data_IF_643589016895
#
_entry.id   IF_643589016895
#
_cell.length_a   1.000
_cell.length_b   1.000
_cell.length_c   1.000
_cell.angle_alpha   90.00
_cell.angle_beta   90.00
_cell.angle_gamma   90.00
#
_symmetry.space_group_name_H-M   'P 1'
#
loop_
_entity.id
_entity.type
_entity.pdbx_description
1 polymer ?
#
# COMPACT_ATOMS: atom_id res chain seq x y z
N UNK A 1 -11.05 -13.74 -54.86
CA UNK A 1 -11.16 -14.28 -53.68
C UNK A 1 -9.96 -13.81 -52.80
N UNK A 2 -10.08 -12.72 -51.55
CA UNK A 2 -8.95 -12.53 -51.15
C UNK A 2 -9.64 -13.41 -50.21
N UNK A 3 -8.39 -14.12 -49.16
CA UNK A 3 -8.15 -14.49 -48.01
C UNK A 3 -7.11 -14.15 -47.19
N UNK A 4 -7.51 -13.16 -46.17
CA UNK A 4 -6.60 -12.42 -45.56
C UNK A 4 -6.42 -13.40 -44.25
N UNK A 5 -5.22 -13.66 -44.62
CA UNK A 5 -4.74 -14.37 -43.15
C UNK A 5 -4.67 -13.69 -41.43
N UNK A 6 -4.87 -13.84 -41.03
CA UNK A 6 -4.35 -12.94 -39.70
C UNK A 6 -3.35 -13.59 -38.67
N UNK A 7 -2.54 -12.89 -38.68
CA UNK A 7 -1.80 -13.98 -37.73
C UNK A 7 -1.57 -12.95 -36.26
N UNK A 8 -2.08 -14.11 -35.32
CA UNK A 8 -2.97 -14.17 -33.95
C UNK A 8 -1.63 -14.42 -32.79
N UNK A 9 -0.36 -13.22 -33.03
CA UNK A 9 0.58 -12.77 -32.31
C UNK A 9 0.12 -12.50 -30.73
N UNK A 10 0.77 -13.62 -29.74
CA UNK A 10 0.21 -14.10 -28.91
C UNK A 10 1.56 -12.95 -28.03
N UNK A 11 1.17 -11.72 -27.11
CA UNK A 11 2.14 -11.32 -26.57
C UNK A 11 3.04 -12.28 -25.67
N UNK A 12 4.49 -11.87 -25.98
CA UNK A 12 5.12 -12.85 -24.62
C UNK A 12 5.37 -12.72 -23.11
N UNK A 13 3.94 -13.63 -22.48
CA UNK A 13 3.77 -13.99 -21.18
C UNK A 13 5.80 -13.94 -20.92
N UNK A 14 6.12 -13.09 -20.33
CA UNK A 14 7.53 -12.70 -19.55
C UNK A 14 7.05 -13.59 -18.19
N UNK A 15 7.24 -14.92 -18.06
CA UNK A 15 7.17 -15.71 -16.93
C UNK A 15 8.12 -15.37 -16.09
N UNK A 16 8.39 -14.62 -15.22
CA UNK A 16 9.85 -14.48 -14.33
C UNK A 16 9.68 -15.47 -13.84
N UNK A 17 10.88 -16.42 -13.56
CA UNK A 17 10.45 -17.47 -12.89
C UNK A 17 10.58 -17.24 -11.08
N UNK A 18 9.90 -17.59 -10.14
CA UNK A 18 9.65 -17.11 -8.79
C UNK A 18 10.89 -17.44 -8.33
N UNK A 19 11.84 -16.47 -7.99
CA UNK A 19 13.03 -16.44 -6.86
C UNK A 19 12.91 -17.45 -6.06
N UNK A 20 13.32 -18.71 -6.19
CA UNK A 20 13.21 -19.16 -4.56
C UNK A 20 14.35 -19.03 -3.95
N UNK A 21 14.45 -18.52 -2.41
CA UNK A 21 15.66 -18.30 -1.89
C UNK A 21 15.92 -17.02 -1.90
N UNK A 22 15.40 -16.11 -2.57
CA UNK A 22 15.96 -14.62 -2.90
C UNK A 22 14.90 -13.53 -2.20
N UNK A 23 15.40 -12.91 -1.08
CA UNK A 23 14.35 -12.09 -0.30
C UNK A 23 13.91 -10.80 -0.89
N UNK A 24 14.71 -10.26 -1.91
CA UNK A 24 14.62 -8.55 -2.40
C UNK A 24 14.75 -9.30 -3.58
N UNK A 25 14.28 -7.83 -5.08
CA UNK A 25 15.16 -8.00 -6.15
C UNK A 25 16.19 -6.90 -6.16
N UNK A 26 17.18 -7.42 -7.24
CA UNK A 26 18.47 -6.46 -7.23
C UNK A 26 18.18 -5.23 -7.23
N UNK A 27 16.66 -4.81 -7.85
CA UNK A 27 16.62 -3.33 -7.74
C UNK A 27 16.02 -2.75 -6.03
N UNK A 28 15.58 -3.50 -5.44
CA UNK A 28 15.43 -3.64 -4.22
C UNK A 28 16.43 -3.24 -3.39
N UNK A 29 17.92 -4.64 -3.50
CA UNK A 29 19.03 -4.34 -2.81
C UNK A 29 19.44 -2.78 -2.89
N UNK A 30 19.51 -2.61 -4.26
CA UNK A 30 20.41 -1.40 -4.86
C UNK A 30 19.55 0.27 -4.12
N UNK A 31 18.36 -0.29 -3.82
CA UNK A 31 17.52 0.99 -3.42
C UNK A 31 17.82 1.47 -1.93
N UNK A 32 18.14 -0.21 -1.14
CA UNK A 32 18.57 0.18 0.07
C UNK A 32 19.89 0.74 0.12
N UNK A 33 20.81 0.01 -0.57
CA UNK A 33 22.23 0.80 -0.45
C UNK A 33 22.69 2.01 -1.17
N UNK A 34 21.57 2.48 -2.34
CA UNK A 34 21.86 3.81 -2.60
C UNK A 34 21.35 4.64 -1.12
N UNK A 35 20.12 4.95 -0.51
CA UNK A 35 20.23 5.48 0.55
C UNK A 35 21.67 5.66 1.92
N UNK A 36 22.18 4.28 2.17
CA UNK A 36 23.30 4.34 3.06
C UNK A 36 24.76 5.43 2.16
N UNK A 37 24.63 4.94 0.83
CA UNK A 37 25.74 5.68 -0.12
C UNK A 37 25.67 6.96 -0.17
N UNK A 38 24.41 7.23 -0.03
CA UNK A 38 24.10 8.90 -0.31
C UNK A 38 24.59 9.86 1.50
N UNK A 39 24.03 9.06 2.58
CA UNK A 39 24.40 9.81 3.33
C UNK A 39 25.66 9.52 4.01
N UNK A 40 26.58 8.28 3.17
CA UNK A 40 27.88 8.24 3.56
C UNK A 40 29.06 9.53 4.25
N UNK A 41 29.79 9.37 5.25
CA UNK A 41 30.16 10.87 5.03
C UNK A 41 29.87 11.94 6.34
N UNK A 42 28.37 11.63 6.69
CA UNK A 42 28.04 12.41 7.25
C UNK A 42 27.46 12.04 8.83
N UNK A 43 26.71 13.21 9.05
CA UNK A 43 26.16 12.71 10.52
C UNK A 43 24.69 12.00 10.46
N UNK A 44 24.34 10.99 9.16
CA UNK A 44 23.11 10.77 9.41
C UNK A 44 23.74 9.39 8.88
N UNK A 45 24.70 8.91 9.06
CA UNK A 45 24.97 7.51 8.50
C UNK A 45 24.14 6.46 9.16
N UNK A 46 24.26 6.59 10.38
CA UNK A 46 23.44 5.73 11.40
C UNK A 46 21.84 5.88 11.11
N UNK A 47 20.90 6.79 10.95
CA UNK A 47 19.93 7.12 10.42
C UNK A 47 19.55 6.70 9.14
N UNK A 48 20.58 6.48 7.98
CA UNK A 48 20.67 5.83 6.73
C UNK A 48 20.32 4.40 6.78
N UNK A 49 21.19 4.25 8.01
CA UNK A 49 21.48 2.84 8.37
C UNK A 49 20.19 2.22 8.50
N UNK A 50 19.70 2.48 9.78
CA UNK A 50 18.02 2.26 10.25
C UNK A 50 17.07 2.18 9.40
N UNK A 51 17.06 2.77 8.73
CA UNK A 51 16.11 3.30 8.13
C UNK A 51 16.27 1.95 6.21
N UNK A 52 17.01 2.31 6.15
CA UNK A 52 17.65 1.03 5.07
C UNK A 52 16.72 -0.41 5.44
N UNK A 53 17.22 -0.65 6.30
CA UNK A 53 16.68 -2.28 6.91
C UNK A 53 15.42 -2.31 7.46
N UNK A 54 14.86 -0.64 8.08
CA UNK A 54 13.45 -0.76 7.62
C UNK A 54 12.38 -0.94 6.43
N UNK A 55 13.07 -0.56 5.11
CA UNK A 55 13.12 -0.84 3.70
C UNK A 55 12.78 -1.94 3.36
N UNK A 56 13.66 -2.73 3.93
CA UNK A 56 13.71 -4.40 3.78
C UNK A 56 12.66 -4.97 4.58
N UNK A 57 12.14 -4.43 5.84
CA UNK A 57 11.14 -5.23 6.00
C UNK A 57 10.00 -4.81 6.12
N UNK A 58 9.54 -3.75 5.65
CA UNK A 58 8.34 -2.99 4.61
C UNK A 58 8.04 -3.53 3.44
N UNK A 59 9.11 -4.39 2.97
CA UNK A 59 8.68 -5.58 1.38
C UNK A 59 8.26 -6.92 2.18
N UNK A 60 8.41 -7.13 3.00
CA UNK A 60 8.08 -8.59 3.63
C UNK A 60 6.35 -8.95 3.51
N UNK A 61 5.87 -9.97 3.13
CA UNK A 61 4.82 -10.93 3.12
C UNK A 61 3.79 -10.09 4.17
N UNK A 62 4.23 -9.91 5.91
CA UNK A 62 4.05 -9.46 6.83
C UNK A 62 3.74 -8.31 6.87
N UNK A 63 4.29 -7.42 5.96
CA UNK A 63 4.28 -5.79 6.51
C UNK A 63 2.90 -5.13 6.59
N UNK A 64 2.60 -4.15 7.47
CA UNK A 64 1.46 -3.46 7.43
C UNK A 64 1.08 -2.89 5.82
N UNK A 65 -0.01 -2.31 5.28
CA UNK A 65 -0.31 -2.31 3.85
C UNK A 65 0.61 -0.85 3.54
N UNK A 66 0.67 0.09 4.35
CA UNK A 66 1.33 1.28 4.79
C UNK A 66 2.94 1.48 4.77
N UNK A 67 3.20 0.25 5.26
CA UNK A 67 4.89 0.38 5.75
C UNK A 67 5.55 1.16 4.80
N UNK A 68 5.62 0.38 3.18
CA UNK A 68 6.27 1.04 1.79
C UNK A 68 6.40 2.45 1.52
N UNK A 69 5.36 2.64 1.88
CA UNK A 69 5.14 4.04 2.17
C UNK A 69 5.51 5.03 2.94
N UNK A 70 5.30 5.30 4.14
CA UNK A 70 5.72 5.69 5.45
C UNK A 70 7.42 5.41 5.01
N UNK A 71 7.72 4.49 4.65
CA UNK A 71 9.59 4.60 4.67
C UNK A 71 9.58 4.85 3.12
N UNK A 72 9.14 5.53 2.00
CA UNK A 72 9.15 5.99 0.95
C UNK A 72 9.50 7.28 1.60
N UNK A 73 8.41 7.82 2.55
CA UNK A 73 8.33 9.04 3.00
C UNK A 73 9.64 9.49 3.83
N UNK A 74 10.12 8.69 5.00
CA UNK A 74 10.94 9.10 5.69
C UNK A 74 12.12 8.76 4.78
N UNK A 75 12.20 8.46 3.81
CA UNK A 75 13.69 8.78 2.62
C UNK A 75 13.86 10.17 2.35
N UNK A 76 12.22 10.59 1.72
CA UNK A 76 12.38 12.09 1.52
C UNK A 76 12.28 12.74 2.24
N UNK A 77 12.20 12.92 3.41
CA UNK A 77 12.29 13.41 5.36
C UNK A 77 13.94 13.74 4.99
N UNK A 78 14.51 12.41 5.28
CA UNK A 78 16.19 12.00 5.05
C UNK A 78 16.60 13.29 4.13
N UNK A 79 15.93 13.13 3.00
CA UNK A 79 16.16 14.41 1.65
C UNK A 79 16.57 15.59 2.08
N UNK A 80 15.37 16.08 2.90
CA UNK A 80 14.96 17.46 2.81
C UNK A 80 16.27 17.95 4.20
N UNK A 81 16.70 16.88 4.86
CA UNK A 81 17.66 16.92 6.10
C UNK A 81 18.92 17.28 5.19
N UNK A 82 19.54 16.69 4.49
CA UNK A 82 20.46 16.94 3.58
C UNK A 82 20.33 18.57 2.64
N UNK A 83 19.35 18.70 2.29
CA UNK A 83 18.91 19.44 1.20
C UNK A 83 20.05 18.94 -0.14
N UNK A 84 19.54 20.11 -1.34
CA UNK A 84 20.74 19.99 -2.68
C UNK A 84 20.40 18.77 -3.34
N UNK A 85 21.44 17.88 -3.70
CA UNK A 85 21.76 17.27 -4.73
C UNK A 85 21.44 15.59 -4.01
N UNK A 86 21.88 15.50 -2.97
CA UNK A 86 21.47 14.81 -1.75
C UNK A 86 19.50 14.72 -1.59
N UNK A 87 19.39 15.40 -1.65
CA UNK A 87 17.60 15.71 -0.98
C UNK A 87 16.89 14.92 -2.58
N UNK A 88 17.66 15.31 -4.14
CA UNK A 88 16.70 14.97 -5.49
C UNK A 88 17.31 13.36 -5.46
N UNK A 89 18.60 12.98 -5.31
CA UNK A 89 19.00 12.02 -4.97
C UNK A 89 18.30 10.70 -4.38
N UNK A 90 17.97 11.25 -2.98
CA UNK A 90 17.13 10.64 -1.94
C UNK A 90 15.54 10.15 -2.27
N UNK A 91 14.74 11.51 -3.14
CA UNK A 91 13.79 11.63 -3.70
C UNK A 91 13.55 10.63 -4.39
N UNK A 92 14.30 10.02 -5.51
CA UNK A 92 14.70 9.73 -6.56
C UNK A 92 14.78 7.91 -6.29
N UNK A 93 15.13 7.53 -5.26
CA UNK A 93 15.32 6.70 -4.33
C UNK A 93 14.14 5.83 -3.53
N UNK A 94 13.26 6.92 -2.96
CA UNK A 94 12.08 7.15 -2.77
C UNK A 94 11.12 6.15 -3.76
N UNK A 95 10.77 6.95 -4.87
CA UNK A 95 10.10 7.13 -5.66
C UNK A 95 10.41 5.41 -6.25
N UNK A 96 11.76 5.18 -7.22
CA UNK A 96 11.99 3.83 -7.19
C UNK A 96 11.50 2.88 -5.88
N UNK A 97 12.25 3.11 -4.83
CA UNK A 97 11.05 2.22 -3.83
C UNK A 97 9.56 1.75 -3.59
N UNK A 98 9.20 3.05 -4.06
CA UNK A 98 7.77 2.77 -3.99
C UNK A 98 7.21 1.77 -5.49
N UNK A 99 8.00 1.72 -5.99
CA UNK A 99 7.41 0.91 -7.20
C UNK A 99 7.55 -0.72 -7.03
N UNK A 100 8.48 -0.94 -6.55
CA UNK A 100 9.15 -2.38 -6.16
C UNK A 100 7.35 -2.91 -5.35
N UNK A 101 8.11 -4.72 -6.20
CA UNK A 101 7.00 -5.46 -5.66
C UNK A 101 7.59 -5.63 -4.05
N UNK A 102 5.74 -6.34 -3.34
CA UNK A 102 6.06 -6.71 -2.13
C UNK A 102 6.44 -8.06 -2.23
N UNK A 103 6.77 -8.84 -1.33
CA UNK A 103 6.64 -10.26 -1.30
C UNK A 103 5.69 -10.85 -0.82
N UNK A 104 4.49 -10.84 -1.34
CA UNK A 104 2.84 -11.08 -1.39
C UNK A 104 2.96 -12.46 -2.31
N UNK A 105 2.15 -13.34 -1.40
CA UNK A 105 1.69 -14.53 -2.13
C UNK A 105 1.30 -14.65 -4.01
N UNK A 106 0.88 -13.03 -3.82
CA UNK A 106 -0.16 -12.28 -5.21
C UNK A 106 1.04 -11.94 -5.97
N UNK A 107 1.67 -12.76 -6.68
CA UNK A 107 2.69 -11.85 -7.57
C UNK A 107 2.15 -9.81 -8.52
N UNK A 108 3.28 -9.52 -8.72
CA UNK A 108 2.58 -8.21 -8.66
C UNK A 108 1.55 -7.43 -8.50
N UNK A 109 1.65 -7.63 -7.12
CA UNK A 109 0.91 -6.47 -6.06
C UNK A 109 1.93 -5.23 -5.61
N UNK A 110 1.67 -4.15 -5.90
CA UNK A 110 2.64 -3.25 -5.51
C UNK A 110 1.69 -2.92 -4.05
N UNK A 111 3.01 -2.18 -3.15
CA UNK A 111 2.38 -1.90 -2.18
C UNK A 111 0.83 -1.12 -2.31
N UNK A 112 -0.26 -0.96 -1.26
CA UNK A 112 -0.96 0.13 -1.32
C UNK A 112 -0.36 1.63 -1.04
N UNK A 113 -1.17 2.27 -1.96
CA UNK A 113 -1.13 3.85 -1.80
C UNK A 113 -1.71 4.83 -1.05
N UNK A 114 -0.89 4.98 -0.11
CA UNK A 114 -1.38 5.70 1.34
C UNK A 114 -2.32 6.89 0.28
N UNK A 115 -3.75 6.84 0.70
CA UNK A 115 -4.48 7.90 0.30
C UNK A 115 -5.67 6.93 -0.49
N UNK A 116 -5.52 5.59 -0.37
CA UNK A 116 -6.92 5.00 -0.75
C UNK A 116 -6.68 3.60 -0.03
N UNK A 117 -8.23 3.42 1.07
CA UNK A 117 -8.52 2.85 1.81
C UNK A 117 -8.88 1.60 0.39
N UNK A 118 -8.40 0.18 0.55
CA UNK A 118 -8.72 -0.18 -0.76
C UNK A 118 -10.33 -0.83 -0.60
N UNK A 119 -11.11 -1.27 0.80
CA UNK A 119 -12.19 -1.13 0.74
C UNK A 119 -13.19 -0.29 0.21
N UNK A 120 -12.75 1.23 0.51
CA UNK A 120 -12.93 2.35 -0.63
C UNK A 120 -13.07 2.23 -2.23
N UNK A 121 -12.01 1.71 -2.32
CA UNK A 121 -11.42 1.60 -3.95
C UNK A 121 -12.36 -0.04 -4.69
N UNK A 122 -12.19 -0.97 -3.61
CA UNK A 122 -12.83 -2.06 -4.11
C UNK A 122 -14.12 -2.80 -2.84
N UNK A 123 -14.87 -2.13 -3.16
CA UNK A 123 -16.11 -2.10 -2.05
C UNK A 123 -16.52 -3.37 -2.26
N UNK A 124 -16.97 -4.76 -1.59
CA UNK A 124 -17.32 -5.90 -1.61
C UNK A 124 -18.94 -5.41 -1.52
N UNK A 125 -19.48 -6.42 -2.68
CA UNK A 125 -20.94 -6.01 -3.00
C UNK A 125 -21.29 -4.46 -3.18
N UNK A 126 -20.14 -3.40 -3.34
CA UNK A 126 -20.55 -2.40 -3.81
C UNK A 126 -20.79 -1.22 -2.79
N UNK A 127 -20.44 -2.02 -1.51
CA UNK A 127 -20.83 -1.49 -0.67
C UNK A 127 -19.31 -0.41 0.31
N UNK A 128 -19.78 0.83 -0.22
CA UNK A 128 -18.97 2.25 0.18
C UNK A 128 -18.74 2.30 1.67
N UNK A 129 -17.61 2.91 1.75
CA UNK A 129 -17.49 3.57 3.46
C UNK A 129 -18.02 4.80 3.48
N UNK A 130 -18.70 5.20 4.86
CA UNK A 130 -18.96 5.99 5.07
C UNK A 130 -18.08 7.55 5.09
N UNK A 131 -18.37 8.31 4.93
CA UNK A 131 -17.06 9.54 5.44
C UNK A 131 -16.44 9.75 6.77
N UNK A 132 -15.52 9.87 6.89
CA UNK A 132 -14.61 10.65 8.18
C UNK A 132 -15.06 12.27 7.73
N UNK A 133 -16.39 12.73 8.40
CA UNK A 133 -15.69 14.22 8.11
C UNK A 133 -15.08 14.95 9.32
N UNK A 134 -14.50 15.75 9.14
CA UNK A 134 -13.45 16.45 10.44
C UNK A 134 -14.60 17.52 11.00
N UNK A 135 -14.40 17.83 11.94
CA UNK A 135 -15.53 18.40 12.90
C UNK A 135 -14.77 19.25 14.14
N UNK A 136 -15.19 20.15 14.72
CA UNK A 136 -14.70 21.59 15.13
C UNK A 136 -14.10 20.24 16.91
N UNK A 137 -12.92 19.69 16.86
CA UNK A 137 -12.70 19.36 18.37
C UNK A 137 -12.33 17.76 17.95
N UNK A 138 -12.98 17.27 16.79
CA UNK A 138 -12.70 15.92 16.31
C UNK A 138 -12.80 15.30 15.13
N UNK A 139 -13.98 14.36 14.86
CA UNK A 139 -14.26 13.97 13.41
C UNK A 139 -15.30 12.98 13.94
N UNK A 140 -16.56 13.28 12.79
CA UNK A 140 -17.59 13.03 12.79
C UNK A 140 -18.01 11.36 11.48
N UNK A 141 -18.42 10.70 11.88
CA UNK A 141 -18.85 9.32 11.19
C UNK A 141 -20.76 9.08 11.32
N UNK A 142 -21.27 9.20 10.33
CA UNK A 142 -22.71 9.11 10.35
C UNK A 142 -23.59 9.34 11.47
N UNK A 143 -23.29 11.04 11.72
CA UNK A 143 -23.33 11.07 12.77
C UNK A 143 -22.55 10.74 14.68
N UNK A 144 -21.78 9.94 14.07
CA UNK A 144 -21.25 9.44 16.05
C UNK A 144 -19.80 10.32 15.74
N UNK A 145 -19.65 11.17 16.84
CA UNK A 145 -18.79 11.77 17.12
C UNK A 145 -17.10 11.13 17.97
N UNK A 146 -16.05 11.24 17.76
CA UNK A 146 -14.64 10.86 18.01
C UNK A 146 -14.06 12.05 18.11
N UNK A 147 -13.14 12.00 18.98
CA UNK A 147 -11.77 12.30 19.03
C UNK A 147 -10.70 12.24 18.09
N UNK A 148 -10.33 10.85 18.11
CA UNK A 148 -9.12 10.43 17.43
C UNK A 148 -9.96 9.82 15.80
N UNK A 149 -9.24 9.81 15.03
CA UNK A 149 -9.49 9.41 13.85
C UNK A 149 -9.38 7.97 13.52
N UNK A 150 -8.62 7.13 14.02
CA UNK A 150 -8.92 5.60 14.76
C UNK A 150 -9.91 5.02 14.96
N UNK A 151 -10.75 5.66 15.84
CA UNK A 151 -11.90 5.42 16.74
C UNK A 151 -13.03 5.89 15.16
N UNK A 152 -12.86 6.83 14.86
CA UNK A 152 -13.86 7.37 13.50
C UNK A 152 -13.34 6.30 12.50
N UNK A 153 -12.42 5.57 12.06
CA UNK A 153 -12.02 4.68 10.83
C UNK A 153 -12.66 3.08 11.26
N UNK A 154 -12.37 2.92 12.49
CA UNK A 154 -13.46 1.53 13.37
C UNK A 154 -14.52 1.49 12.71
N UNK A 155 -15.16 2.75 13.54
CA UNK A 155 -16.77 3.00 13.16
C UNK A 155 -17.15 2.92 11.73
N UNK A 156 -16.11 3.72 10.48
CA UNK A 156 -16.47 3.93 9.66
C UNK A 156 -16.67 2.22 8.93
N UNK A 157 -15.90 1.54 9.28
CA UNK A 157 -15.62 0.28 9.07
C UNK A 157 -16.59 -0.47 9.22
N UNK A 158 -17.06 -0.77 10.97
CA UNK A 158 -17.82 -1.50 11.16
C UNK A 158 -19.33 -1.38 10.16
N UNK A 159 -19.86 -0.12 9.89
CA UNK A 159 -20.83 0.56 9.46
C UNK A 159 -20.91 -0.23 7.92
N UNK A 160 -19.61 0.07 7.09
CA UNK A 160 -19.38 -0.42 5.96
C UNK A 160 -19.73 -1.92 6.14
N UNK A 161 -18.85 -3.06 7.43
CA UNK A 161 -19.15 -4.12 7.00
C UNK A 161 -20.96 -4.47 7.84
N UNK A 162 -21.62 -4.40 8.24
CA UNK A 162 -23.06 -4.00 8.65
C UNK A 162 -24.13 -3.86 7.42
N UNK A 163 -23.23 -2.47 6.11
CA UNK A 163 -24.60 -2.86 4.92
C UNK A 163 -23.92 -3.54 3.84
N UNK A 164 -22.61 -4.12 4.24
CA UNK A 164 -22.13 -5.73 3.13
C UNK A 164 -23.08 -6.76 3.60
N UNK A 165 -23.38 -7.11 5.15
CA UNK A 165 -24.31 -7.76 5.80
C UNK A 165 -25.53 -8.21 5.22
N UNK A 166 -25.78 -6.84 4.58
CA UNK A 166 -27.67 -6.25 4.60
C UNK A 166 -27.70 -6.49 3.39
N UNK A 167 -26.92 -6.75 2.38
CA UNK A 167 -26.86 -6.78 1.04
C UNK A 167 -26.97 -8.00 0.76
N UNK A 168 -26.00 -9.25 1.60
CA UNK A 168 -26.00 -10.50 1.58
C UNK A 168 -27.14 -11.01 2.01
N UNK A 169 -27.37 -10.74 3.24
CA UNK A 169 -28.67 -11.12 3.71
C UNK A 169 -30.25 -10.90 3.27
N UNK A 170 -29.81 -10.09 2.49
CA UNK A 170 -30.49 -8.97 0.93
C UNK A 170 -31.34 -9.74 0.09
N UNK A 171 -30.15 -10.88 -0.29
CA UNK A 171 -30.37 -11.93 -1.27
C UNK A 171 -29.18 -12.28 -2.29
N UNK A 172 -28.31 -11.13 -2.59
CA UNK A 172 -27.27 -10.91 -3.11
C UNK A 172 -26.49 -11.74 -2.89
N UNK A 173 -26.00 -12.38 -3.84
CA UNK A 173 -25.01 -13.79 -3.57
C UNK A 173 -23.75 -14.09 -4.24
N UNK A 174 -23.47 -12.28 -5.12
CA UNK A 174 -22.15 -12.13 -6.21
C UNK A 174 -20.92 -12.26 -5.16
N UNK A 175 -21.05 -12.61 -3.86
CA UNK A 175 -20.17 -12.19 -2.78
C UNK A 175 -20.68 -13.31 -1.06
N UNK A 176 -19.74 -13.84 -0.55
CA UNK A 176 -20.25 -14.46 0.60
C UNK A 176 -20.01 -13.60 2.15
N UNK A 177 -20.86 -13.73 2.90
CA UNK A 177 -20.65 -12.94 4.68
C UNK A 177 -19.68 -13.38 5.06
N UNK A 178 -18.05 -14.23 4.71
CA UNK A 178 -16.96 -13.86 5.08
C UNK A 178 -16.26 -12.86 4.47
N UNK A 179 -16.87 -12.74 2.96
CA UNK A 179 -15.95 -11.35 2.28
C UNK A 179 -16.18 -10.40 2.81
N UNK A 180 -17.45 -10.12 3.37
CA UNK A 180 -17.61 -8.90 4.25
C UNK A 180 -16.64 -8.75 5.97
N UNK A 181 -16.72 -10.18 6.40
CA UNK A 181 -15.77 -10.20 7.24
C UNK A 181 -14.11 -9.65 7.14
N UNK A 182 -14.23 -10.46 5.95
CA UNK A 182 -12.55 -9.80 5.34
C UNK A 182 -12.37 -8.99 4.81
N UNK A 183 -13.47 -7.34 4.54
CA UNK A 183 -13.28 -6.58 4.00
C UNK A 183 -13.00 -5.36 5.28
N UNK A 184 -13.71 -5.95 6.31
CA UNK A 184 -13.67 -5.19 7.48
C UNK A 184 -12.25 -5.10 7.92
N UNK A 185 -11.46 -6.31 7.78
CA UNK A 185 -10.17 -6.57 8.21
C UNK A 185 -9.18 -5.53 7.41
N UNK A 186 -9.29 -5.47 6.15
CA UNK A 186 -8.65 -4.49 4.92
C UNK A 186 -9.20 -3.43 5.34
N UNK A 187 -10.36 -2.62 5.74
CA UNK A 187 -10.59 -1.06 5.82
C UNK A 187 -9.96 -1.05 7.24
N UNK A 188 -9.72 -1.83 8.20
CA UNK A 188 -9.21 -1.33 9.21
C UNK A 188 -7.76 -1.19 9.21
N UNK A 189 -7.16 -2.07 8.84
CA UNK A 189 -5.62 -1.83 8.21
C UNK A 189 -5.32 -0.71 7.44
N UNK A 190 -6.19 -0.50 6.64
CA UNK A 190 -5.94 0.61 5.52
C UNK A 190 -5.76 1.89 6.22
N UNK A 191 -5.61 3.00 5.19
CA UNK A 191 -5.92 4.82 5.68
C UNK A 191 -7.45 4.65 6.03
N UNK A 192 -7.48 5.68 6.84
CA UNK A 192 -8.79 6.44 7.43
C UNK A 192 -9.51 7.44 6.35
#
# INVERSE_FOLDING_TARGET
TLALVATTQAAPMNLSRRRFGVEHTPEADASFQDVKDIAQGSDKEAQAGNLSGAMVRALLAKAPACDQQDRADEVIDLGREFGGEKEKQLIKVAQTYRQLERNTPKAGQPSELYGENVAESDPVGGVKMPKIEKVDGGFEVNGNKFINIEAAQGRQCDIQHNLCFNKFNGGDRSFSGADCDNQTNVCKSGSP
#
